data_IF_022104871071
#
_entry.id   IF_022104871071
#
_cell.length_a   1.000
_cell.length_b   1.000
_cell.length_c   1.000
_cell.angle_alpha   90.00
_cell.angle_beta   90.00
_cell.angle_gamma   90.00
#
_symmetry.space_group_name_H-M   'P 1'
#
loop_
_entity.id
_entity.type
_entity.pdbx_description
1 polymer ?
#
# COMPACT_ATOMS: atom_id res chain seq x y z
N UNK A 1 -7.21 8.03 -26.30
CA UNK A 1 -7.43 7.12 -25.33
C UNK A 1 -5.81 6.57 -24.66
N UNK A 2 -5.81 7.19 -23.41
CA UNK A 2 -4.65 7.11 -22.67
C UNK A 2 -4.31 6.37 -21.74
N UNK A 3 -3.74 5.03 -22.59
CA UNK A 3 -3.03 3.82 -22.08
C UNK A 3 -2.57 4.56 -20.66
N UNK A 4 -2.52 3.17 -19.67
CA UNK A 4 -1.78 3.23 -18.55
C UNK A 4 -0.49 3.43 -18.44
N UNK A 5 0.22 4.48 -18.02
CA UNK A 5 1.58 4.58 -17.78
C UNK A 5 2.65 3.28 -17.35
N UNK A 6 2.00 2.24 -16.47
CA UNK A 6 2.31 0.97 -15.68
C UNK A 6 1.95 -0.23 -16.75
N UNK A 7 3.06 -1.05 -17.00
CA UNK A 7 3.05 -1.98 -17.57
C UNK A 7 3.76 -2.99 -16.80
N UNK A 8 3.07 -4.34 -16.67
CA UNK A 8 3.31 -5.08 -15.61
C UNK A 8 3.77 -6.86 -17.06
N UNK A 9 4.94 -7.32 -17.26
CA UNK A 9 5.04 -8.49 -18.15
C UNK A 9 5.66 -9.74 -17.22
N UNK A 10 5.32 -10.70 -17.17
CA UNK A 10 5.57 -12.06 -16.28
C UNK A 10 6.07 -13.22 -17.85
N UNK A 11 7.36 -13.40 -17.51
CA UNK A 11 8.05 -14.48 -17.86
C UNK A 11 7.27 -15.86 -17.57
N UNK A 12 7.35 -17.00 -18.65
CA UNK A 12 6.90 -18.48 -17.93
C UNK A 12 7.47 -19.24 -16.89
N UNK A 13 8.78 -18.36 -16.62
CA UNK A 13 9.88 -19.13 -15.60
C UNK A 13 9.27 -18.49 -14.00
N UNK A 14 8.38 -17.06 -14.31
CA UNK A 14 7.94 -16.67 -13.01
C UNK A 14 8.56 -15.27 -13.07
N UNK A 15 9.48 -14.89 -13.34
CA UNK A 15 10.12 -13.71 -13.44
C UNK A 15 9.30 -12.26 -14.15
N UNK A 16 9.12 -11.37 -13.07
CA UNK A 16 8.24 -10.45 -13.50
C UNK A 16 9.09 -8.85 -13.82
N UNK A 17 8.56 -8.17 -14.56
CA UNK A 17 8.85 -6.83 -15.28
C UNK A 17 7.70 -6.25 -14.47
N UNK A 18 7.85 -4.70 -14.06
CA UNK A 18 7.06 -4.14 -13.37
C UNK A 18 8.05 -2.46 -14.13
N UNK A 19 7.06 -2.13 -15.17
CA UNK A 19 7.44 -0.79 -16.00
C UNK A 19 6.73 0.17 -15.68
N UNK A 20 7.77 1.70 -15.75
CA UNK A 20 6.93 2.68 -15.45
C UNK A 20 7.01 3.54 -16.47
N UNK A 21 6.16 3.99 -17.66
CA UNK A 21 6.72 4.92 -19.07
C UNK A 21 6.46 6.33 -18.50
N UNK A 22 7.33 7.28 -18.40
CA UNK A 22 6.84 8.21 -17.33
C UNK A 22 6.60 9.11 -19.12
N UNK A 23 5.60 10.16 -19.46
CA UNK A 23 5.13 10.52 -20.64
C UNK A 23 5.83 11.85 -20.46
N UNK A 24 6.42 12.92 -19.33
CA UNK A 24 7.13 13.40 -19.17
C UNK A 24 8.92 13.59 -19.30
N UNK A 25 9.26 14.10 -20.28
CA UNK A 25 11.06 13.64 -20.71
C UNK A 25 11.90 14.16 -18.84
N UNK A 26 11.25 14.47 -18.43
CA UNK A 26 11.97 14.65 -17.14
C UNK A 26 12.59 13.21 -16.48
N UNK A 27 14.13 13.64 -16.26
CA UNK A 27 14.65 11.92 -15.52
C UNK A 27 14.13 12.12 -14.10
N UNK A 28 13.59 10.57 -14.05
CA UNK A 28 13.25 9.99 -12.93
C UNK A 28 14.44 8.70 -12.30
N UNK A 29 13.63 8.65 -11.09
CA UNK A 29 14.91 7.17 -10.89
C UNK A 29 13.97 7.14 -9.03
N UNK A 30 13.45 5.54 -9.09
CA UNK A 30 13.32 4.92 -7.97
C UNK A 30 14.39 4.43 -7.00
N UNK A 31 14.49 4.81 -5.82
CA UNK A 31 15.46 4.93 -4.85
C UNK A 31 14.49 3.94 -3.70
N UNK A 32 15.40 2.60 -3.48
CA UNK A 32 14.95 2.21 -1.90
C UNK A 32 15.78 2.82 -1.18
N UNK A 33 15.52 3.39 0.11
CA UNK A 33 16.80 3.94 1.28
C UNK A 33 16.58 2.84 2.22
N UNK A 34 18.00 2.70 3.21
CA UNK A 34 18.29 1.99 3.59
C UNK A 34 17.00 2.13 5.13
N UNK A 35 16.84 3.28 4.71
CA UNK A 35 15.19 3.37 5.89
C UNK A 35 14.23 2.75 5.42
N UNK A 36 13.96 1.72 4.56
CA UNK A 36 13.54 0.96 3.94
C UNK A 36 12.07 1.92 3.07
N UNK A 37 11.86 3.16 3.31
CA UNK A 37 10.91 3.69 1.81
C UNK A 37 11.56 3.85 0.78
N UNK A 38 10.20 3.66 -0.05
CA UNK A 38 10.68 3.67 -1.40
C UNK A 38 10.37 4.97 -1.89
N UNK A 39 11.27 5.85 -2.27
CA UNK A 39 11.11 6.98 -3.00
C UNK A 39 11.47 7.29 -4.40
N UNK A 40 10.80 7.95 -4.81
CA UNK A 40 10.66 8.80 -6.54
C UNK A 40 11.21 9.74 -6.39
N UNK A 41 12.28 10.19 -7.39
CA UNK A 41 12.66 11.71 -7.69
C UNK A 41 12.51 11.77 -8.67
N UNK A 42 12.37 12.73 -8.98
CA UNK A 42 12.20 14.00 -10.26
C UNK A 42 12.82 14.87 -10.06
N UNK A 43 14.13 15.25 -11.51
CA UNK A 43 14.48 15.89 -12.08
C UNK A 43 13.92 17.34 -12.41
N UNK A 44 14.41 18.26 -11.55
CA UNK A 44 13.67 19.71 -11.53
C UNK A 44 14.45 20.97 -11.71
N UNK A 45 14.71 21.13 -13.17
CA UNK A 45 16.34 21.94 -13.44
C UNK A 45 17.59 21.29 -13.05
N UNK A 46 18.15 21.72 -11.63
CA UNK A 46 19.37 20.82 -11.53
C UNK A 46 19.11 19.94 -9.69
N UNK A 47 17.82 20.08 -9.70
CA UNK A 47 17.63 19.62 -8.12
C UNK A 47 16.76 18.51 -8.47
N UNK A 48 16.58 17.53 -7.46
CA UNK A 48 15.77 16.38 -7.40
C UNK A 48 14.92 16.41 -6.13
N UNK A 49 13.77 16.22 -6.68
CA UNK A 49 12.61 16.72 -6.13
C UNK A 49 11.74 15.37 -5.25
N UNK A 50 11.54 15.33 -4.61
CA UNK A 50 10.70 13.94 -4.05
C UNK A 50 8.90 14.18 -4.47
N UNK A 51 8.71 13.42 -5.25
CA UNK A 51 7.39 13.21 -6.22
C UNK A 51 6.68 12.17 -5.50
N UNK A 52 7.14 11.04 -4.99
CA UNK A 52 6.33 9.92 -4.30
C UNK A 52 7.26 9.30 -3.22
N UNK A 53 6.69 8.77 -1.86
CA UNK A 53 7.36 8.05 -0.95
C UNK A 53 6.28 7.41 -0.28
N UNK A 54 6.30 5.62 -0.08
CA UNK A 54 5.62 4.56 0.33
C UNK A 54 7.05 3.82 1.33
N UNK A 55 5.83 3.68 2.51
CA UNK A 55 4.89 3.55 2.64
C UNK A 55 4.90 5.07 3.03
N UNK A 56 2.96 5.58 2.51
CA UNK A 56 2.89 7.12 2.91
C UNK A 56 2.01 7.11 4.23
N UNK A 57 1.47 6.40 4.81
CA UNK A 57 0.64 5.99 5.90
C UNK A 57 0.68 4.65 6.63
N UNK A 58 0.29 4.63 7.72
CA UNK A 58 -0.25 3.81 8.26
C UNK A 58 -0.56 2.38 8.13
N UNK A 59 -1.54 2.47 6.91
CA UNK A 59 -2.64 1.40 6.33
C UNK A 59 -1.20 0.88 5.08
N UNK A 60 -0.36 1.34 4.47
CA UNK A 60 0.57 0.88 3.46
C UNK A 60 1.21 -0.37 4.11
N UNK A 61 1.72 -0.07 5.60
CA UNK A 61 2.21 -1.65 6.35
C UNK A 61 1.64 -2.59 6.04
N UNK A 62 2.32 -3.62 5.92
CA UNK A 62 2.08 -5.27 5.61
C UNK A 62 1.47 -5.71 7.14
N UNK A 63 -0.13 -6.05 6.92
CA UNK A 63 -0.93 -6.85 7.98
C UNK A 63 -0.99 -5.74 8.93
N UNK A 64 -1.55 -4.58 9.13
CA UNK A 64 -1.95 -3.48 10.06
C UNK A 64 -3.53 -3.62 10.47
N UNK A 65 -4.35 -4.42 9.78
CA UNK A 65 -4.92 -5.22 10.15
C UNK A 65 -5.31 -6.74 9.98
N UNK A 66 -5.30 -7.67 10.71
CA UNK A 66 -5.42 -9.06 11.01
C UNK A 66 -7.06 -9.11 9.20
N UNK A 67 -6.70 -10.50 9.06
CA UNK A 67 -7.82 -11.07 8.12
C UNK A 67 -9.24 -10.33 7.74
N UNK A 68 -9.32 -10.65 6.82
CA UNK A 68 -11.15 -10.14 7.10
C UNK A 68 -11.30 -8.28 7.24
N UNK A 69 -10.12 -7.64 7.73
CA UNK A 69 -9.90 -6.40 8.18
C UNK A 69 -9.96 -5.49 7.19
N UNK A 70 -9.90 -4.57 7.39
CA UNK A 70 -10.37 -3.31 6.36
C UNK A 70 -9.43 -2.17 7.07
N UNK A 71 -8.29 -1.74 6.60
CA UNK A 71 -7.54 -0.45 7.53
C UNK A 71 -8.07 0.95 6.37
N UNK A 72 -8.51 1.69 7.53
CA UNK A 72 -8.89 3.11 7.09
C UNK A 72 -8.02 4.50 7.54
N UNK A 73 -7.42 4.65 6.27
CA UNK A 73 -6.55 5.54 7.33
C UNK A 73 -7.10 6.78 8.03
N UNK A 74 -8.79 7.22 7.84
CA UNK A 74 -8.96 8.11 8.23
C UNK A 74 -10.28 8.13 9.98
N UNK A 75 -10.39 6.75 9.99
CA UNK A 75 -11.44 6.43 10.82
C UNK A 75 -10.63 5.97 12.04
N UNK A 76 -11.09 5.93 13.84
CA UNK A 76 -11.05 5.51 14.99
C UNK A 76 -12.34 4.71 15.13
N UNK A 77 -12.03 3.47 15.40
CA UNK A 77 -10.62 2.31 14.89
C UNK A 77 -10.93 2.30 13.89
N UNK A 78 -9.25 2.62 13.28
CA UNK A 78 -8.23 2.10 12.32
C UNK A 78 -8.82 1.00 11.50
N UNK A 79 -9.26 0.08 12.06
CA UNK A 79 -9.17 -1.12 11.51
C UNK A 79 -11.15 -1.46 11.48
N UNK A 80 -11.49 -1.98 10.18
CA UNK A 80 -12.80 -2.41 10.43
C UNK A 80 -12.77 -3.79 9.82
N UNK A 81 -13.91 -4.40 10.28
CA UNK A 81 -14.60 -5.73 9.45
C UNK A 81 -15.02 -5.54 7.90
N UNK A 82 -14.60 -6.40 6.98
CA UNK A 82 -15.62 -6.20 5.93
C UNK A 82 -17.00 -6.61 6.00
N UNK A 83 -18.07 -5.57 5.19
CA UNK A 83 -19.31 -6.09 5.37
C UNK A 83 -19.87 -7.24 5.70
N UNK A 84 -20.21 -8.13 6.63
CA UNK A 84 -20.97 -9.17 7.00
C UNK A 84 -19.48 -10.01 8.03
N UNK A 85 -18.53 -9.62 8.24
CA UNK A 85 -17.90 -9.56 9.27
C UNK A 85 -17.94 -9.00 10.58
N UNK A 86 -17.40 -9.46 11.87
CA UNK A 86 -17.35 -9.11 13.30
C UNK A 86 -15.97 -9.36 13.56
N UNK A 87 -15.65 -8.45 14.38
CA UNK A 87 -14.04 -9.05 15.50
C UNK A 87 -13.92 -9.78 15.90
N UNK A 88 -13.06 -11.06 15.75
CA UNK A 88 -12.57 -12.19 16.14
C UNK A 88 -12.74 -12.00 17.65
N UNK A 89 -11.88 -11.31 18.40
CA UNK A 89 -11.82 -11.37 19.74
C UNK A 89 -12.15 -9.48 19.62
N UNK A 90 -13.84 -9.63 20.37
CA UNK A 90 -14.22 -7.91 20.96
C UNK A 90 -13.27 -7.35 21.41
N UNK A 91 -12.58 -7.93 22.90
CA UNK A 91 -11.95 -6.99 23.76
C UNK A 91 -10.75 -6.44 22.88
N UNK A 92 -9.87 -7.79 22.23
CA UNK A 92 -8.57 -7.29 21.43
C UNK A 92 -9.00 -5.91 20.51
N UNK A 93 -9.85 -5.92 19.60
CA UNK A 93 -10.58 -4.94 18.41
C UNK A 93 -10.87 -3.99 19.51
N UNK A 94 -11.49 -3.37 20.20
CA UNK A 94 -11.17 -2.68 21.55
C UNK A 94 -10.31 -1.56 22.29
N UNK A 95 -9.29 -2.79 22.62
CA UNK A 95 -8.36 -2.57 22.90
C UNK A 95 -6.79 -1.84 21.21
N UNK A 96 -7.53 -1.44 20.56
CA UNK A 96 -6.65 -1.81 19.13
C UNK A 96 -5.53 -2.82 18.83
N UNK A 97 -6.11 -3.86 19.22
CA UNK A 97 -5.13 -5.19 18.63
C UNK A 97 -6.20 -5.60 18.00
N UNK A 98 -5.50 -5.19 16.13
CA UNK A 98 -6.63 -6.44 15.31
C UNK A 98 -5.81 -7.21 14.87
N UNK A 99 -4.98 -7.81 15.23
CA UNK A 99 -4.39 -8.99 14.58
C UNK A 99 -5.16 -10.28 14.32
N UNK A 100 -5.55 -10.14 14.90
CA UNK A 100 -6.85 -11.25 15.25
C UNK A 100 -7.72 -11.51 14.06
N UNK A 101 -7.80 -9.93 13.54
CA UNK A 101 -9.00 -9.83 12.42
C UNK A 101 -10.21 -10.19 12.88
N UNK A 102 -11.03 -10.26 11.49
CA UNK A 102 -12.23 -10.88 11.63
C UNK A 102 -12.94 -12.10 11.25
N UNK A 103 -14.14 -12.77 11.52
CA UNK A 103 -14.38 -14.09 11.07
C UNK A 103 -16.40 -13.64 10.44
N UNK A 104 -16.62 -14.14 10.12
CA UNK A 104 -17.75 -14.36 8.91
C UNK A 104 -18.93 -14.22 10.15
N UNK A 105 -19.89 -13.46 9.76
CA UNK A 105 -21.05 -13.08 10.96
C UNK A 105 -22.36 -14.53 10.82
N UNK A 106 -21.88 -15.50 11.74
CA UNK A 106 -23.02 -16.63 11.67
C UNK A 106 -24.21 -16.00 12.10
N UNK A 107 -25.71 -16.44 11.86
CA UNK A 107 -26.84 -15.76 12.34
C UNK A 107 -27.22 -16.85 13.64
#
# INVERSE_FOLDING_TARGET
TLTSPFSFQQDANGSGYFSYLSRNFKLSRLVLTSEGFLKRFQLSGTDWEVTYKAPVNSCDYYGVCGPFGLCVMSASPKCKCFKGFIPKNSEEWKSGNWTGGCVRRTE
#
